data_IF_799642890359
#
_entry.id   IF_799642890359
#
_cell.length_a   1.000
_cell.length_b   1.000
_cell.length_c   1.000
_cell.angle_alpha   90.00
_cell.angle_beta   90.00
_cell.angle_gamma   90.00
#
_symmetry.space_group_name_H-M   'P 1'
#
loop_
_entity.id
_entity.type
_entity.pdbx_description
1 polymer ?
#
# COMPACT_ATOMS: atom_id res chain seq x y z
N UNK A 1 3.01 -0.22 1.96
CA UNK A 1 2.12 0.33 0.80
C UNK A 1 0.66 0.86 0.74
N UNK A 2 0.16 2.33 0.51
CA UNK A 2 -1.14 2.96 1.39
C UNK A 2 -1.72 3.24 -0.06
N UNK A 3 -3.34 2.60 -0.04
CA UNK A 3 -4.61 2.04 -1.02
C UNK A 3 -5.87 3.36 -0.34
N UNK A 4 -6.32 3.84 -1.25
CA UNK A 4 -7.17 4.69 -0.95
C UNK A 4 -8.46 3.80 -1.58
N UNK A 5 -9.56 4.00 -0.69
CA UNK A 5 -10.55 2.73 -0.93
C UNK A 5 -11.63 4.31 -0.79
N UNK A 6 -12.77 4.23 -1.80
CA UNK A 6 -13.57 5.20 -2.21
C UNK A 6 -14.47 4.25 -2.05
N UNK A 7 -15.78 4.37 -1.19
CA UNK A 7 -17.14 3.55 -0.73
C UNK A 7 -17.27 4.91 0.10
N UNK A 8 -19.18 5.06 0.00
CA UNK A 8 -19.86 5.82 0.29
C UNK A 8 -20.82 4.72 1.98
N UNK A 9 -21.25 3.73 0.97
CA UNK A 9 -21.58 2.56 2.23
C UNK A 9 -20.61 1.98 3.56
N UNK A 10 -20.53 2.52 4.40
CA UNK A 10 -20.00 2.81 5.79
C UNK A 10 -19.74 1.24 6.26
N UNK A 11 -20.82 0.31 6.14
CA UNK A 11 -20.27 -1.23 6.86
C UNK A 11 -19.27 -1.54 5.62
N UNK A 12 -19.70 -1.69 3.99
CA UNK A 12 -18.98 -2.07 2.86
C UNK A 12 -17.37 -1.74 3.56
N UNK A 13 -17.46 -0.18 3.44
CA UNK A 13 -16.32 0.49 3.74
C UNK A 13 -15.29 0.00 4.65
N UNK A 14 -15.87 -0.24 6.00
CA UNK A 14 -15.19 -0.94 7.42
C UNK A 14 -14.65 -2.63 6.82
N UNK A 15 -15.58 -3.34 6.37
CA UNK A 15 -15.28 -4.56 6.42
C UNK A 15 -14.43 -4.70 5.09
N UNK A 16 -14.06 -4.13 4.17
CA UNK A 16 -12.95 -4.11 3.34
C UNK A 16 -11.59 -3.61 3.45
N UNK A 17 -11.77 -2.07 4.55
CA UNK A 17 -10.50 -1.55 4.64
C UNK A 17 -9.93 -2.73 5.97
N UNK A 18 -11.06 -3.32 6.52
CA UNK A 18 -10.48 -4.42 7.77
C UNK A 18 -9.69 -5.04 7.08
N UNK A 19 -10.26 -5.79 6.22
CA UNK A 19 -9.50 -6.82 5.24
C UNK A 19 -8.06 -6.34 4.76
N UNK A 20 -8.62 -5.66 4.24
CA UNK A 20 -7.13 -4.92 3.74
C UNK A 20 -5.74 -4.75 4.58
N UNK A 21 -6.29 -4.24 5.81
CA UNK A 21 -5.20 -4.25 7.24
C UNK A 21 -4.65 -5.07 7.48
N UNK A 22 -5.33 -5.86 7.72
CA UNK A 22 -5.27 -7.47 8.33
C UNK A 22 -4.51 -8.28 7.37
N UNK A 23 -4.44 -7.90 5.95
CA UNK A 23 -2.87 -8.02 4.73
C UNK A 23 -2.30 -7.33 4.53
N UNK A 24 -1.96 -6.66 5.92
CA UNK A 24 -0.79 -5.72 5.88
C UNK A 24 -0.25 -4.74 4.91
N UNK A 25 -1.56 -3.54 4.94
CA UNK A 25 -1.96 -2.19 3.74
C UNK A 25 -2.41 -1.82 4.40
N UNK A 26 -1.88 -0.32 4.48
CA UNK A 26 -2.32 1.15 4.65
C UNK A 26 -3.40 1.48 4.08
N UNK A 27 -4.38 1.53 4.57
CA UNK A 27 -5.84 2.03 4.34
C UNK A 27 -6.39 3.11 4.81
N UNK A 28 -6.66 3.90 3.32
CA UNK A 28 -7.35 5.36 3.29
C UNK A 28 -8.49 5.61 2.69
N UNK A 29 -9.41 6.25 3.86
CA UNK A 29 -11.21 5.63 3.22
C UNK A 29 -11.68 6.69 3.29
N UNK A 30 -12.35 7.04 2.16
CA UNK A 30 -12.72 8.66 1.62
C UNK A 30 -14.66 8.10 1.04
N UNK A 31 -15.29 8.59 1.62
CA UNK A 31 -16.88 8.52 1.61
C UNK A 31 -17.48 9.31 0.30
N UNK A 32 -17.14 9.75 -0.24
CA UNK A 32 -17.38 11.40 -1.49
C UNK A 32 -16.50 11.41 -2.21
N UNK A 33 -16.63 11.50 -3.67
CA UNK A 33 -15.77 11.64 -4.72
C UNK A 33 -14.98 12.79 -4.83
N UNK A 34 -15.37 13.60 -3.90
CA UNK A 34 -15.24 14.90 -3.60
C UNK A 34 -13.77 14.73 -2.75
N UNK A 35 -13.83 14.32 -1.63
CA UNK A 35 -12.97 13.82 -0.51
C UNK A 35 -11.96 13.06 -1.33
N UNK A 36 -12.17 11.83 -2.19
CA UNK A 36 -11.09 11.20 -2.90
C UNK A 36 -10.41 12.10 -3.53
N UNK A 37 -11.27 12.83 -5.00
CA UNK A 37 -10.32 13.91 -5.97
C UNK A 37 -9.57 14.81 -4.99
N UNK A 38 -9.41 15.26 -3.47
CA UNK A 38 -8.44 16.09 -3.20
C UNK A 38 -7.67 15.25 -2.40
N UNK A 39 -7.64 14.45 -1.71
CA UNK A 39 -6.20 13.06 -1.59
C UNK A 39 -5.62 12.95 -2.30
N UNK A 40 -6.30 12.82 -3.80
CA UNK A 40 -5.24 12.12 -4.69
C UNK A 40 -4.49 13.14 -5.44
N UNK A 41 -5.13 14.68 -4.94
CA UNK A 41 -4.74 15.45 -5.61
C UNK A 41 -2.64 16.14 -4.80
N UNK A 42 -3.21 15.59 -3.03
CA UNK A 42 -2.16 15.96 -2.06
C UNK A 42 -1.52 14.82 -1.94
N UNK A 43 -1.93 13.79 -1.76
CA UNK A 43 -1.12 12.37 -1.78
C UNK A 43 -0.80 11.52 -2.73
N UNK A 44 -0.01 10.26 -2.33
CA UNK A 44 0.06 9.48 -3.60
C UNK A 44 0.10 8.19 -2.65
N UNK A 45 -0.93 7.60 -3.56
CA UNK A 45 -1.37 5.83 -3.43
C UNK A 45 -0.87 5.00 -3.98
N UNK A 46 -0.35 3.80 -3.94
CA UNK A 46 0.02 2.65 -4.35
C UNK A 46 -1.15 1.91 -5.48
N UNK A 47 -2.46 2.20 -4.81
CA UNK A 47 -4.00 1.76 -5.28
C UNK A 47 -4.99 2.42 -5.33
N UNK A 48 -5.86 2.81 -5.75
CA UNK A 48 -7.58 3.17 -5.43
C UNK A 48 -8.49 1.84 -5.92
N UNK A 49 -9.16 2.06 -5.04
CA UNK A 49 -10.19 1.24 -4.64
C UNK A 49 -11.45 2.10 -4.79
N UNK A 50 -12.19 2.02 -6.21
CA UNK A 50 -13.15 3.07 -6.71
C UNK A 50 -14.94 2.63 -6.68
N UNK A 51 -15.42 3.02 -5.75
CA UNK A 51 -17.38 3.19 -6.25
C UNK A 51 -17.43 3.89 -7.57
N UNK A 52 -18.23 3.85 -8.53
CA UNK A 52 -18.49 5.07 -9.49
C UNK A 52 -19.80 5.22 -8.62
N UNK A 53 -21.01 4.77 -7.65
CA UNK A 53 -21.81 5.25 -7.15
C UNK A 53 -21.59 6.24 -5.93
N UNK A 54 -20.76 7.29 -6.27
CA UNK A 54 -20.66 8.23 -4.79
C UNK A 54 -21.23 9.74 -4.50
N UNK A 55 -21.70 10.24 -3.90
CA UNK A 55 -22.52 11.10 -3.83
C UNK A 55 -20.95 12.37 -4.27
N UNK A 56 -21.24 13.96 -4.14
CA UNK A 56 -21.35 14.55 -4.38
C UNK A 56 -20.34 14.80 -5.94
N UNK A 57 -19.65 13.29 -5.94
CA UNK A 57 -18.83 13.58 -7.48
C UNK A 57 -19.03 11.98 -7.92
N UNK A 58 -19.27 11.51 -9.31
CA UNK A 58 -19.23 10.21 -9.69
C UNK A 58 -18.46 9.67 -9.52
N UNK A 59 -17.72 8.28 -9.70
CA UNK A 59 -16.97 7.81 -9.87
C UNK A 59 -15.85 7.77 -10.91
N UNK A 60 -16.67 7.65 -12.25
CA UNK A 60 -16.35 8.33 -13.50
C UNK A 60 -15.36 9.34 -13.38
N UNK A 61 -15.84 10.30 -12.94
CA UNK A 61 -15.36 11.62 -12.89
C UNK A 61 -14.03 11.54 -12.04
N UNK A 62 -14.04 11.36 -11.07
CA UNK A 62 -12.89 11.01 -10.18
C UNK A 62 -11.99 9.92 -10.89
N UNK A 63 -12.20 9.13 -11.80
CA UNK A 63 -10.95 8.47 -12.63
C UNK A 63 -10.33 9.39 -13.58
N UNK A 64 -11.15 10.08 -14.25
CA UNK A 64 -11.58 10.92 -15.72
C UNK A 64 -10.31 12.26 -14.99
N UNK A 65 -10.22 12.44 -13.64
CA UNK A 65 -9.89 13.78 -13.09
C UNK A 65 -7.97 13.46 -12.36
N UNK A 66 -8.06 12.05 -11.81
CA UNK A 66 -7.19 11.51 -11.57
C UNK A 66 -6.38 11.14 -12.86
N UNK A 67 -6.74 10.55 -14.37
CA UNK A 67 -5.71 10.53 -15.38
C UNK A 67 -5.82 11.44 -16.05
N UNK A 68 -6.27 12.26 -16.07
CA UNK A 68 -5.74 14.00 -16.56
C UNK A 68 -4.99 14.69 -15.65
N UNK A 69 -4.11 13.82 -14.24
CA UNK A 69 -3.13 14.86 -13.84
C UNK A 69 -1.90 14.29 -14.37
N UNK A 70 -1.68 13.42 -15.17
CA UNK A 70 -0.01 12.93 -15.60
C UNK A 70 0.71 12.38 -14.91
N UNK A 71 1.93 12.16 -15.31
CA UNK A 71 3.02 11.86 -14.44
C UNK A 71 2.60 10.84 -13.56
N UNK A 72 3.39 10.48 -12.43
CA UNK A 72 3.24 9.38 -11.53
C UNK A 72 1.60 9.23 -10.84
N UNK A 73 0.97 9.80 -10.32
CA UNK A 73 0.04 10.24 -10.12
C UNK A 73 -1.04 9.68 -11.27
N UNK A 74 -1.09 10.48 -12.04
CA UNK A 74 -2.34 10.20 -13.28
C UNK A 74 -1.94 8.67 -13.86
N UNK A 75 -0.54 7.63 -13.48
CA UNK A 75 -0.80 6.03 -13.34
C UNK A 75 -0.96 5.18 -12.68
N UNK A 76 -1.57 5.64 -11.46
CA UNK A 76 -2.08 5.26 -10.14
C UNK A 76 -2.82 4.27 -10.93
N UNK A 77 -2.91 2.47 -9.91
CA UNK A 77 -3.79 1.77 -10.59
C UNK A 77 -5.37 1.98 -9.67
N UNK A 78 -6.11 1.55 -10.54
CA UNK A 78 -7.57 2.00 -9.94
C UNK A 78 -8.36 0.63 -10.75
N UNK A 79 -9.02 -0.07 -9.21
CA UNK A 79 -10.06 -0.88 -9.06
C UNK A 79 -11.18 -0.55 -9.26
N UNK A 80 -11.84 -0.36 -10.31
CA UNK A 80 -13.40 -0.42 -10.03
C UNK A 80 -14.37 -1.11 -9.04
N UNK A 81 -14.65 -0.53 -8.23
CA UNK A 81 -15.54 -2.05 -7.44
C UNK A 81 -16.79 -1.27 -6.87
N UNK A 82 -18.24 -1.54 -7.99
CA UNK A 82 -19.51 -1.13 -8.28
C UNK A 82 -20.30 -2.27 -8.41
N UNK A 83 -21.81 -1.71 -7.93
CA UNK A 83 -22.62 -2.53 -8.19
C UNK A 83 -23.04 -2.42 -9.28
N UNK A 84 -22.67 -1.01 -10.52
CA UNK A 84 -23.40 -1.08 -11.99
C UNK A 84 -22.11 -1.99 -12.97
N UNK A 85 -23.24 -3.78 -12.88
CA UNK A 85 -22.01 -4.37 -13.43
C UNK A 85 -22.63 -4.55 -14.90
N UNK A 86 -23.05 -3.10 -15.63
CA UNK A 86 -23.82 -3.27 -16.69
C UNK A 86 -22.31 -3.47 -18.12
N UNK A 87 -22.12 -4.12 -18.85
CA UNK A 87 -21.16 -4.24 -19.93
C UNK A 87 -20.65 -2.94 -20.72
N UNK A 88 -21.36 -2.27 -20.80
CA UNK A 88 -21.28 -0.98 -21.43
C UNK A 88 -20.26 0.06 -20.12
N UNK A 89 -20.76 0.09 -18.63
CA UNK A 89 -20.25 0.57 -17.79
C UNK A 89 -19.12 0.34 -17.82
N UNK A 90 -18.78 -1.10 -17.63
CA UNK A 90 -17.17 -1.77 -17.56
C UNK A 90 -16.37 -1.69 -19.16
N UNK A 91 -17.14 -1.63 -19.83
CA UNK A 91 -16.42 -1.02 -20.82
C UNK A 91 -15.84 0.54 -20.86
N UNK A 92 -16.70 1.63 -20.87
CA UNK A 92 -16.05 2.75 -20.24
C UNK A 92 -15.40 3.37 -18.90
N UNK A 93 -15.81 2.53 -18.12
CA UNK A 93 -14.51 2.29 -16.90
C UNK A 93 -12.89 1.99 -17.43
N UNK A 94 -12.90 1.07 -18.19
CA UNK A 94 -11.49 0.62 -18.98
C UNK A 94 -11.22 1.31 -19.73
N UNK A 95 -12.12 1.67 -20.59
CA UNK A 95 -11.61 2.86 -21.43
C UNK A 95 -11.08 4.08 -20.82
N UNK A 96 -11.79 4.65 -19.62
CA UNK A 96 -11.30 5.79 -19.04
C UNK A 96 -10.48 5.53 -18.62
N UNK A 97 -9.31 4.10 -18.30
CA UNK A 97 -8.27 3.99 -18.14
C UNK A 97 -7.99 3.28 -16.51
N UNK A 98 -9.29 2.80 -16.15
CA UNK A 98 -9.13 1.63 -14.85
C UNK A 98 -8.57 0.27 -14.97
N UNK A 99 -7.45 0.28 -14.39
CA UNK A 99 -6.63 -1.24 -14.74
C UNK A 99 -7.63 -3.11 -14.15
N UNK A 100 -8.47 -2.39 -13.70
CA UNK A 100 -10.15 -3.55 -13.47
C UNK A 100 -10.89 -3.08 -13.05
N UNK A 101 -11.98 -4.59 -13.03
CA UNK A 101 -13.15 -3.96 -12.07
C UNK A 101 -13.60 -5.05 -11.88
N UNK A 102 -14.28 -5.32 -10.25
CA UNK A 102 -15.26 -6.04 -9.56
C UNK A 102 -16.14 -5.32 -9.24
N UNK A 103 -17.32 -6.59 -10.21
CA UNK A 103 -19.09 -6.28 -9.76
C UNK A 103 -19.15 -6.41 -8.09
N UNK A 104 -19.98 -5.90 -7.80
CA UNK A 104 -20.74 -6.34 -6.00
C UNK A 104 -22.06 -6.65 -6.30
N UNK A 105 -21.86 -7.82 -6.05
CA UNK A 105 -21.38 -8.60 -4.42
C UNK A 105 -20.47 -9.60 -5.11
N UNK A 106 -19.46 -9.56 -4.28
CA UNK A 106 -18.26 -10.29 -4.39
C UNK A 106 -17.57 -10.61 -2.84
N UNK A 107 -16.90 -11.88 -3.60
CA UNK A 107 -16.11 -12.70 -2.52
C UNK A 107 -14.81 -12.17 -2.05
N UNK A 108 -14.53 -11.46 -0.47
CA UNK A 108 -13.83 -10.92 -0.67
C UNK A 108 -12.15 -11.36 -0.49
N UNK A 109 -11.59 -12.93 -0.94
CA UNK A 109 -10.50 -13.23 -1.67
C UNK A 109 -10.52 -13.01 -2.89
N UNK A 110 -11.36 -12.83 -4.06
CA UNK A 110 -11.21 -12.12 -5.11
C UNK A 110 -10.78 -10.48 -5.25
N UNK A 111 -11.33 -9.95 -3.91
CA UNK A 111 -10.85 -8.10 -4.30
C UNK A 111 -8.99 -8.82 -3.30
N UNK A 112 -9.09 -9.74 -2.80
CA UNK A 112 -7.53 -9.22 -2.37
C UNK A 112 -6.53 -10.09 -3.39
N UNK A 113 -7.21 -10.65 -3.82
CA UNK A 113 -6.77 -11.52 -5.44
C UNK A 113 -6.18 -10.92 -6.50
N UNK A 114 -7.12 -9.59 -6.86
CA UNK A 114 -7.36 -8.17 -7.53
C UNK A 114 -6.05 -7.32 -7.37
N UNK A 115 -6.12 -7.18 -6.08
CA UNK A 115 -5.54 -5.61 -5.27
C UNK A 115 -3.99 -6.30 -5.31
N UNK A 116 -3.94 -7.18 -5.08
CA UNK A 116 -2.64 -7.80 -5.71
C UNK A 116 -2.16 -8.11 -6.78
N UNK A 117 -2.55 -8.21 -7.49
CA UNK A 117 -2.28 -8.24 -8.89
C UNK A 117 -2.23 -7.13 -9.61
N UNK A 118 -2.79 -6.07 -9.37
CA UNK A 118 -2.58 -4.35 -9.33
C UNK A 118 -1.27 -4.40 -8.54
N UNK A 119 -1.34 -4.34 -7.66
CA UNK A 119 0.40 -3.84 -6.64
C UNK A 119 1.39 -4.12 -7.24
N UNK A 120 1.30 -5.71 -8.10
CA UNK A 120 2.52 -6.49 -8.45
C UNK A 120 2.98 -5.43 -10.17
N UNK A 121 1.97 -5.68 -10.58
CA UNK A 121 2.07 -4.41 -12.13
C UNK A 121 2.68 -3.19 -11.76
N UNK A 122 2.06 -2.44 -10.87
CA UNK A 122 2.86 -1.07 -10.43
C UNK A 122 4.33 -1.22 -10.23
N UNK A 123 5.13 -2.56 -9.64
CA UNK A 123 6.96 -2.54 -9.61
C UNK A 123 7.43 -2.59 -11.13
N UNK A 124 6.68 -2.34 -12.03
CA UNK A 124 7.80 -2.79 -13.17
C UNK A 124 7.91 -4.18 -13.46
N UNK A 125 7.03 -4.40 -14.61
CA UNK A 125 7.23 -5.77 -14.91
C UNK A 125 8.42 -6.61 -15.35
N UNK A 126 9.11 -7.74 -14.58
CA UNK A 126 9.90 -7.94 -14.52
C UNK A 126 10.90 -7.88 -14.13
N UNK A 127 10.87 -7.50 -12.26
CA UNK A 127 12.19 -7.58 -11.07
C UNK A 127 11.46 -8.01 -10.46
N UNK A 128 12.19 -9.56 -9.88
CA UNK A 128 12.30 -9.85 -8.39
C UNK A 128 11.11 -9.72 -7.76
N UNK A 129 9.86 -10.53 -7.60
CA UNK A 129 8.87 -10.74 -6.67
C UNK A 129 9.51 -10.85 -5.54
N UNK A 130 10.65 -10.64 -4.70
CA UNK A 130 11.19 -11.04 -3.36
C UNK A 130 12.45 -10.04 -3.78
N UNK A 131 12.07 -8.86 -2.61
CA UNK A 131 12.87 -8.18 -2.08
C UNK A 131 14.07 -8.94 -1.28
N UNK A 132 15.53 -8.62 -1.56
CA UNK A 132 16.41 -9.18 -0.17
C UNK A 132 17.34 -7.98 -0.18
N UNK A 133 17.62 -8.60 1.19
CA UNK A 133 18.77 -7.52 2.52
C UNK A 133 19.16 -8.46 3.12
N UNK A 134 20.86 -8.85 2.84
CA UNK A 134 21.35 -10.34 3.48
C UNK A 134 20.20 -11.44 3.12
N UNK A 135 19.87 -11.62 4.79
CA UNK A 135 18.92 -13.09 4.98
C UNK A 135 17.51 -12.62 5.24
N UNK A 136 17.19 -11.52 5.46
CA UNK A 136 16.47 -11.17 5.08
C UNK A 136 15.48 -11.14 3.35
N UNK A 137 14.02 -11.40 3.43
CA UNK A 137 12.93 -11.31 2.12
C UNK A 137 12.02 -11.54 2.21
N UNK A 138 11.51 -10.28 1.45
CA UNK A 138 10.32 -9.87 1.38
C UNK A 138 9.82 -10.56 -0.20
N UNK A 139 8.69 -11.32 0.16
CA UNK A 139 8.34 -11.93 -1.26
C UNK A 139 6.59 -10.37 -1.38
N UNK A 140 6.59 -9.27 -2.71
CA UNK A 140 5.58 -8.85 -2.40
C UNK A 140 4.72 -9.49 -3.03
N UNK A 141 4.57 -10.65 -2.86
CA UNK A 141 2.91 -11.69 -3.88
C UNK A 141 2.22 -12.08 -2.97
N UNK A 142 3.04 -12.52 -1.73
CA UNK A 142 2.30 -13.47 -0.29
C UNK A 142 2.40 -12.16 0.77
N UNK A 143 3.16 -11.16 0.82
CA UNK A 143 3.27 -10.22 1.46
C UNK A 143 4.04 -10.53 3.09
N UNK A 144 5.06 -11.41 2.95
CA UNK A 144 5.24 -12.41 3.67
C UNK A 144 7.14 -12.24 4.23
N UNK A 145 7.37 -11.75 4.81
CA UNK A 145 8.86 -11.68 5.42
C UNK A 145 9.26 -13.35 6.02
N UNK A 146 10.23 -13.44 5.40
CA UNK A 146 11.04 -14.57 5.94
C UNK A 146 12.46 -14.10 6.10
N UNK A 147 13.42 -14.37 7.11
CA UNK A 147 14.87 -14.45 7.77
C UNK A 147 15.10 -15.81 8.00
N UNK A 148 16.13 -15.82 7.29
CA UNK A 148 17.00 -17.29 7.00
C UNK A 148 16.19 -18.72 6.90
N UNK A 149 15.23 -17.78 5.85
CA UNK A 149 14.52 -18.76 5.20
C UNK A 149 12.67 -19.34 5.96
N UNK A 150 13.07 -18.37 7.37
CA UNK A 150 11.69 -18.88 8.24
C UNK A 150 10.69 -17.76 7.74
N UNK A 151 9.34 -17.70 8.80
CA UNK A 151 8.62 -17.18 8.79
C UNK A 151 8.88 -15.73 9.99
N UNK A 152 8.74 -14.35 9.61
CA UNK A 152 9.21 -13.38 10.45
C UNK A 152 7.68 -12.89 11.05
N UNK A 153 7.30 -12.91 11.91
CA UNK A 153 5.84 -12.42 13.06
C UNK A 153 6.66 -10.77 13.28
N UNK A 154 5.39 -10.00 12.02
CA UNK A 154 5.46 -8.76 12.31
C UNK A 154 4.07 -7.99 12.61
N UNK A 155 3.56 -7.13 13.85
CA UNK A 155 2.33 -6.41 13.56
C UNK A 155 2.32 -5.84 12.31
N UNK A 156 1.18 -5.07 11.88
CA UNK A 156 0.69 -4.52 10.46
C UNK A 156 1.58 -3.02 10.50
N UNK A 157 1.68 -2.26 11.70
CA UNK A 157 2.84 -1.48 11.54
C UNK A 157 4.40 -1.79 11.28
N UNK A 158 4.94 -2.67 11.63
CA UNK A 158 5.88 -3.24 12.01
C UNK A 158 6.20 -3.69 10.37
N UNK A 159 5.41 -4.49 10.16
CA UNK A 159 5.28 -4.84 8.30
C UNK A 159 5.53 -3.47 7.66
N UNK A 160 4.41 -2.91 7.82
CA UNK A 160 4.50 -1.26 6.67
C UNK A 160 5.78 -0.78 6.53
N UNK A 161 6.84 -0.31 7.84
CA UNK A 161 7.87 -0.13 8.30
C UNK A 161 8.41 -0.72 7.48
N UNK A 162 8.76 -2.28 7.59
CA UNK A 162 10.10 -2.94 6.89
C UNK A 162 10.01 -2.80 5.81
N UNK A 163 8.88 -3.17 5.19
CA UNK A 163 8.10 -3.10 4.03
C UNK A 163 8.96 -1.56 2.93
N UNK A 164 8.61 -0.73 3.48
CA UNK A 164 8.75 0.69 3.19
C UNK A 164 10.64 0.87 3.08
N UNK A 165 11.41 0.16 4.02
CA UNK A 165 12.55 0.14 3.68
C UNK A 165 13.74 -0.87 3.06
N UNK A 166 12.59 -2.19 2.76
CA UNK A 166 13.54 -3.12 2.32
C UNK A 166 13.00 -2.99 0.63
N UNK A 167 11.97 -2.13 0.40
CA UNK A 167 11.70 -2.02 -1.13
C UNK A 167 12.98 -0.90 -1.40
N UNK A 168 13.74 -0.17 -0.58
CA UNK A 168 14.27 0.50 -1.33
C UNK A 168 15.96 0.42 -0.65
N UNK A 169 16.73 -0.78 -0.97
CA UNK A 169 17.42 -1.03 -0.06
C UNK A 169 19.09 -0.17 -0.50
N UNK A 170 19.55 0.64 0.97
CA UNK A 170 20.71 1.19 0.31
C UNK A 170 20.23 2.70 0.78
N UNK A 171 18.92 3.15 0.40
CA UNK A 171 18.20 4.49 0.40
C UNK A 171 17.70 5.07 1.19
N UNK A 172 18.17 6.20 1.97
CA UNK A 172 17.54 6.30 3.14
C UNK A 172 16.56 6.97 2.91
N UNK A 173 14.90 6.75 3.89
CA UNK A 173 13.51 7.50 3.89
C UNK A 173 13.70 7.83 4.91
N UNK A 174 13.55 9.68 4.76
CA UNK A 174 12.76 10.37 6.27
C UNK A 174 12.22 9.60 7.05
N UNK A 175 11.98 10.29 8.41
CA UNK A 175 10.90 10.33 9.40
C UNK A 175 9.18 10.54 8.45
N UNK A 176 9.56 11.53 7.84
CA UNK A 176 8.05 11.86 7.28
C UNK A 176 7.58 11.32 6.63
N UNK A 177 8.42 11.09 5.39
CA UNK A 177 8.19 9.84 3.93
C UNK A 177 7.76 8.53 5.01
N UNK A 178 8.63 7.60 5.78
CA UNK A 178 7.75 6.49 6.59
C UNK A 178 6.42 6.80 7.12
N UNK A 179 6.55 7.69 8.00
CA UNK A 179 5.35 7.91 8.52
C UNK A 179 3.93 7.94 7.58
N UNK A 180 4.25 9.10 6.14
CA UNK A 180 3.26 8.80 5.31
C UNK A 180 3.11 7.49 4.50
N UNK A 181 4.15 6.73 4.55
CA UNK A 181 3.42 5.14 4.22
C UNK A 181 3.52 4.06 5.03
N UNK A 182 3.52 4.44 6.43
CA UNK A 182 2.53 3.66 7.32
C UNK A 182 1.33 3.60 8.04
N UNK A 183 1.43 5.32 8.05
CA UNK A 183 -0.10 5.74 8.67
C UNK A 183 -0.59 6.06 8.22
N UNK A 184 -2.26 5.89 8.01
CA UNK A 184 -3.13 6.31 7.24
C UNK A 184 -3.37 8.34 8.09
N UNK A 185 -3.90 9.23 6.96
CA UNK A 185 -4.11 10.54 7.66
C UNK A 185 -5.15 10.80 8.54
N UNK A 186 -6.30 9.79 9.41
CA UNK A 186 -6.95 9.70 10.32
C UNK A 186 -6.51 8.49 11.22
N UNK A 187 -5.35 8.24 11.89
CA UNK A 187 -4.71 7.54 12.44
C UNK A 187 -4.19 8.67 13.62
N UNK A 188 -4.77 8.24 14.46
CA UNK A 188 -3.98 9.45 15.86
C UNK A 188 -2.82 8.92 16.19
N UNK A 189 -1.63 9.15 15.14
CA UNK A 189 -0.15 9.13 15.63
C UNK A 189 0.22 10.27 15.03
N UNK A 190 1.32 10.37 15.74
CA UNK A 190 2.63 11.51 15.30
C UNK A 190 3.99 10.98 15.38
N UNK A 191 4.46 12.04 14.68
CA UNK A 191 5.63 11.16 13.55
C UNK A 191 6.73 10.32 14.78
N UNK A 192 6.89 10.80 16.08
CA UNK A 192 7.64 9.73 17.34
C UNK A 192 7.18 8.26 17.30
N UNK A 193 6.18 8.31 17.02
CA UNK A 193 5.32 6.54 16.73
C UNK A 193 6.88 5.41 15.76
N UNK A 194 7.04 5.93 14.88
CA UNK A 194 8.00 5.75 13.67
C UNK A 194 9.62 5.16 14.61
N UNK A 195 9.85 5.87 15.44
CA UNK A 195 11.02 5.24 16.36
C UNK A 195 10.64 4.46 17.20
N UNK A 196 9.49 4.21 17.57
CA UNK A 196 9.16 3.05 18.39
C UNK A 196 9.18 1.70 17.30
N UNK A 197 8.37 1.97 16.63
CA UNK A 197 8.08 0.76 15.22
C UNK A 197 9.88 0.20 14.59
N UNK A 198 11.03 1.40 14.31
CA UNK A 198 11.87 1.23 14.06
C UNK A 198 12.59 0.05 14.70
N UNK A 199 12.51 0.58 16.39
CA UNK A 199 12.86 -0.10 17.78
C UNK A 199 12.27 -1.16 17.35
N UNK A 200 11.64 -1.50 17.82
CA UNK A 200 10.70 -2.95 17.78
C UNK A 200 11.00 -3.79 16.91
N UNK A 201 11.34 -3.43 15.29
CA UNK A 201 11.70 -4.27 14.10
C UNK A 201 13.47 -4.58 14.41
N UNK A 202 14.45 -3.54 14.61
CA UNK A 202 15.40 -4.35 15.02
C UNK A 202 15.58 -4.85 16.01
N UNK A 203 14.98 -5.00 17.30
CA UNK A 203 15.04 -5.84 17.89
C UNK A 203 14.58 -7.20 17.65
N UNK A 204 13.72 -7.30 16.71
CA UNK A 204 12.95 -8.68 16.26
C UNK A 204 14.41 -9.59 14.83
N UNK A 205 14.93 -7.92 14.50
CA UNK A 205 16.21 -8.79 13.30
C UNK A 205 17.52 -8.71 14.00
N UNK A 206 17.71 -8.21 15.44
CA UNK A 206 18.89 -8.24 16.16
C UNK A 206 18.35 -9.80 17.02
N UNK A 207 17.38 -10.57 17.27
CA UNK A 207 17.36 -11.98 17.99
C UNK A 207 18.39 -12.88 16.98
N UNK A 208 18.33 -12.64 15.94
CA UNK A 208 19.17 -13.63 14.86
C UNK A 208 20.64 -13.76 14.26
N UNK A 209 21.48 -14.22 14.72
CA UNK A 209 22.98 -13.72 15.19
C UNK A 209 23.39 -13.82 13.16
N UNK A 210 23.06 -14.19 11.94
CA UNK A 210 23.54 -14.72 10.99
C UNK A 210 23.72 -13.84 10.17
N UNK A 211 24.55 -12.73 10.15
CA UNK A 211 24.76 -11.58 9.27
C UNK A 211 23.53 -10.79 8.68
N UNK A 212 21.95 -10.06 8.91
CA UNK A 212 21.22 -10.07 8.27
C UNK A 212 21.29 -8.85 7.90
N UNK A 213 20.06 -8.60 7.92
CA UNK A 213 19.95 -7.16 7.30
C UNK A 213 19.87 -6.41 8.48
N UNK A 214 19.62 -4.65 8.75
CA UNK A 214 19.81 -4.11 9.86
C UNK A 214 19.18 -2.94 9.03
N UNK A 215 18.84 -1.98 10.24
CA UNK A 215 18.59 -0.97 10.08
C UNK A 215 19.29 0.50 10.43
N UNK A 216 19.77 1.02 9.73
CA UNK A 216 20.69 2.35 10.34
C UNK A 216 20.11 3.55 10.63
N UNK A 217 20.37 4.48 11.20
CA UNK A 217 19.53 5.58 11.44
C UNK A 217 21.19 6.77 11.00
N UNK A 218 20.69 7.58 9.81
CA UNK A 218 21.43 8.55 9.71
C UNK A 218 20.78 10.01 10.21
N UNK A 219 21.57 10.76 10.69
CA UNK A 219 20.88 11.83 12.10
C UNK A 219 20.90 12.62 10.82
N UNK A 220 19.49 13.71 10.85
CA UNK A 220 18.97 14.30 10.54
C UNK A 220 18.42 14.25 8.85
N UNK A 221 18.48 12.98 8.78
CA UNK A 221 18.55 12.28 7.09
C UNK A 221 17.26 11.58 7.40
N UNK A 222 17.04 10.41 8.20
CA UNK A 222 16.47 9.12 8.38
C UNK A 222 17.03 8.09 8.31
N UNK A 223 16.04 7.15 8.28
CA UNK A 223 16.59 5.36 8.11
C UNK A 223 16.35 5.06 7.18
N UNK A 224 17.46 3.62 6.89
CA UNK A 224 17.85 2.98 5.74
C UNK A 224 17.77 1.51 5.81
N UNK A 225 18.29 0.71 5.69
CA UNK A 225 18.15 -0.70 5.33
C UNK A 225 19.31 -1.36 4.70
N UNK A 226 20.11 -1.81 4.91
CA UNK A 226 21.27 -2.37 4.73
C UNK A 226 21.87 -3.73 5.07
N UNK A 227 22.63 -4.44 4.10
CA UNK A 227 23.24 -5.72 5.02
C UNK A 227 24.42 -5.11 5.85
N UNK A 228 23.83 -6.13 7.22
CA UNK A 228 25.49 -6.17 7.86
C UNK A 228 25.92 -7.14 7.76
N UNK A 229 27.66 -6.89 7.81
CA UNK A 229 28.96 -7.43 7.40
C UNK A 229 28.65 -8.53 8.23
N UNK A 230 29.12 -9.45 7.96
CA UNK A 230 29.30 -10.98 8.63
C UNK A 230 30.45 -10.93 9.71
N UNK A 231 30.25 -10.85 10.77
CA UNK A 231 31.46 -11.06 11.90
C UNK A 231 32.97 -11.38 11.51
#
# INVERSE_FOLDING_TARGET
MRILLVEDHVELSHWVSKALRDAHLTVECAATGADADALLHTQDYALVILDLTLPKMDGLDVLRRLRARGGPRGGTPVLILTARGGLEERVQGLNLGADDYLAKPFELAELEARVRALLRRRGGGGETLVHRCGQLSFDTVTRMFTYCGEPLALTPREHAVLEALIARPGRALSKEKLFDEVFALNDDANLDAIELYIHRVRKKLERRPDGGAAIVTLRGIGYLMQERPAP
#
